data_IF_492731925832
#
_entry.id   IF_492731925832
#
_cell.length_a   1.000
_cell.length_b   1.000
_cell.length_c   1.000
_cell.angle_alpha   90.00
_cell.angle_beta   90.00
_cell.angle_gamma   90.00
#
_symmetry.space_group_name_H-M   'P 1'
#
loop_
_entity.id
_entity.type
_entity.pdbx_description
1 polymer ?
#
# COMPACT_ATOMS: atom_id res chain seq x y z
N UNK A 1 -26.33 3.96 71.44
CA UNK A 1 -25.45 3.10 71.49
C UNK A 1 -25.41 3.27 70.13
N UNK A 2 -24.24 3.80 69.52
CA UNK A 2 -24.16 3.64 68.05
C UNK A 2 -23.26 2.27 67.51
N UNK A 3 -24.39 1.99 66.70
CA UNK A 3 -23.19 0.49 66.06
C UNK A 3 -22.08 1.12 65.14
N UNK A 4 -20.99 0.68 65.28
CA UNK A 4 -19.95 1.08 64.36
C UNK A 4 -19.85 0.19 63.00
N UNK A 5 -19.74 1.48 61.67
CA UNK A 5 -19.82 0.39 60.50
C UNK A 5 -18.45 0.24 60.41
N UNK A 6 -17.98 -1.14 60.37
CA UNK A 6 -16.97 -1.96 60.00
C UNK A 6 -16.76 -1.70 58.41
N UNK A 7 -15.57 -0.32 57.72
CA UNK A 7 -15.03 -0.24 56.64
C UNK A 7 -14.88 -1.48 56.37
N UNK A 8 -15.21 -2.11 55.25
CA UNK A 8 -14.94 -3.13 54.12
C UNK A 8 -13.66 -2.44 53.71
N UNK A 9 -12.17 -3.30 53.60
CA UNK A 9 -10.92 -3.14 52.66
C UNK A 9 -10.79 -3.93 52.02
N UNK A 10 -10.75 -4.12 50.18
CA UNK A 10 -10.50 -5.03 49.37
C UNK A 10 -9.11 -5.36 49.98
N UNK A 11 -9.33 -6.71 49.93
CA UNK A 11 -8.08 -7.75 50.28
C UNK A 11 -6.98 -7.74 49.16
N UNK A 12 -6.85 -7.50 47.96
CA UNK A 12 -5.97 -7.80 46.98
C UNK A 12 -6.27 -5.99 46.29
N UNK A 13 -5.03 -5.36 46.42
CA UNK A 13 -4.44 -4.54 45.54
C UNK A 13 -3.41 -5.09 44.76
N UNK A 14 -3.71 -5.65 43.63
CA UNK A 14 -2.64 -5.74 42.61
C UNK A 14 -1.88 -4.66 41.71
N UNK A 15 -1.08 -4.05 41.71
CA UNK A 15 -0.44 -3.36 40.89
C UNK A 15 -0.32 -3.80 39.56
N UNK A 16 -0.72 -2.80 38.59
CA UNK A 16 -0.92 -3.15 37.51
C UNK A 16 0.84 -3.25 37.11
N UNK A 17 1.73 -4.44 36.85
CA UNK A 17 2.65 -4.10 36.21
C UNK A 17 2.56 -3.86 34.48
N UNK A 18 3.16 -2.29 34.82
CA UNK A 18 2.96 -1.82 33.27
C UNK A 18 3.93 -2.14 32.16
N UNK A 19 4.08 -3.91 32.15
CA UNK A 19 4.47 -3.86 30.79
C UNK A 19 4.06 -4.13 29.45
N UNK A 20 4.57 -3.45 28.88
CA UNK A 20 3.62 -3.34 27.81
C UNK A 20 4.61 -3.58 26.96
N UNK A 21 4.25 -5.33 26.80
CA UNK A 21 5.01 -6.49 25.68
C UNK A 21 4.41 -6.09 24.62
N UNK A 22 5.11 -5.77 23.26
CA UNK A 22 3.96 -5.76 22.15
C UNK A 22 3.69 -7.36 22.00
N UNK A 23 2.69 -7.53 21.64
CA UNK A 23 2.32 -9.10 21.25
C UNK A 23 2.71 -9.55 20.17
N UNK A 24 3.35 -8.86 18.98
CA UNK A 24 4.02 -8.94 17.94
C UNK A 24 4.97 -8.20 17.99
N UNK A 25 6.39 -8.28 17.26
CA UNK A 25 7.37 -7.55 17.25
C UNK A 25 7.42 -6.98 15.67
N UNK A 26 6.79 -7.94 14.62
CA UNK A 26 6.24 -7.43 13.34
C UNK A 26 5.43 -7.62 13.23
N UNK A 27 4.77 -7.05 12.32
CA UNK A 27 3.30 -7.21 11.18
C UNK A 27 3.18 -8.68 10.94
N UNK A 28 1.58 -9.11 11.33
CA UNK A 28 1.84 -10.68 11.11
C UNK A 28 2.31 -10.83 8.95
N UNK A 29 2.99 -11.20 9.24
CA UNK A 29 3.51 -11.62 7.27
C UNK A 29 2.53 -12.75 6.70
N UNK A 30 1.08 -12.66 6.28
CA UNK A 30 0.60 -13.48 5.84
C UNK A 30 1.43 -14.19 4.63
N UNK A 31 2.76 -14.03 4.89
CA UNK A 31 3.38 -15.24 3.22
C UNK A 31 2.98 -16.08 3.32
N UNK A 32 2.45 -15.87 1.53
CA UNK A 32 1.87 -17.28 0.62
C UNK A 32 0.15 -16.73 0.27
N UNK A 33 -0.50 -15.80 0.85
CA UNK A 33 -1.97 -14.99 0.63
C UNK A 33 -1.83 -14.54 -0.89
N UNK A 34 -3.15 -15.52 -1.27
CA UNK A 34 -3.09 -14.20 -2.67
C UNK A 34 -3.01 -12.83 -2.28
N UNK A 35 -2.68 -11.84 -3.47
CA UNK A 35 -2.47 -10.61 -3.70
C UNK A 35 -3.92 -10.08 -3.28
N UNK A 36 -4.29 -9.29 -2.69
CA UNK A 36 -6.06 -8.68 -2.29
C UNK A 36 -5.57 -7.44 -2.56
N UNK A 37 -6.86 -7.03 -4.04
CA UNK A 37 -6.44 -5.57 -4.32
C UNK A 37 -7.71 -4.60 -3.53
N UNK A 38 -6.80 -3.00 -3.20
CA UNK A 38 -8.05 -2.38 -2.45
C UNK A 38 -7.89 -1.28 -3.16
N UNK A 39 -8.69 -0.55 -3.74
CA UNK A 39 -9.66 0.42 -4.55
C UNK A 39 -9.71 1.95 -3.98
N UNK A 40 -10.09 1.74 -2.08
CA UNK A 40 -10.74 2.72 -1.75
C UNK A 40 -9.43 4.09 -1.71
N UNK A 41 -8.54 3.67 -2.08
CA UNK A 41 -6.69 4.68 -2.17
C UNK A 41 -6.72 5.28 -3.65
N UNK A 42 -7.74 4.84 -4.41
CA UNK A 42 -7.29 5.42 -5.76
C UNK A 42 -7.37 6.83 -6.44
N UNK A 43 -6.37 7.33 -6.75
CA UNK A 43 -6.69 8.99 -7.11
C UNK A 43 -7.40 9.02 -7.95
N UNK A 44 -8.33 9.97 -7.03
CA UNK A 44 -9.79 10.53 -8.20
C UNK A 44 -9.23 11.67 -9.48
N UNK A 45 -8.29 12.29 -8.69
CA UNK A 45 -7.98 13.67 -8.84
C UNK A 45 -6.41 13.80 -9.10
N UNK A 46 -5.62 15.17 -9.52
CA UNK A 46 -4.73 15.25 -9.65
C UNK A 46 -3.68 14.63 -10.92
N UNK A 47 -2.66 14.87 -11.33
CA UNK A 47 -2.12 14.54 -12.31
C UNK A 47 -1.52 12.68 -12.91
N UNK A 48 -2.23 12.34 -11.97
CA UNK A 48 -2.19 10.73 -12.35
C UNK A 48 -3.21 10.27 -11.86
N UNK A 49 -4.33 10.55 -12.23
CA UNK A 49 -5.76 10.01 -11.57
C UNK A 49 -6.57 8.89 -12.34
N UNK A 50 -6.87 7.76 -11.64
CA UNK A 50 -7.85 6.84 -12.43
C UNK A 50 -8.55 7.50 -13.30
N UNK A 51 -8.32 7.41 -15.09
CA UNK A 51 -9.50 7.91 -15.90
C UNK A 51 -11.14 7.54 -16.02
N UNK A 52 -11.82 8.21 -15.36
CA UNK A 52 -13.41 7.85 -15.60
C UNK A 52 -14.05 7.57 -16.44
N UNK A 53 -12.99 7.10 -17.64
CA UNK A 53 -13.67 6.16 -19.09
C UNK A 53 -12.00 6.14 -19.52
N UNK A 54 -11.84 4.87 -19.34
CA UNK A 54 -10.96 4.29 -20.10
C UNK A 54 -11.20 3.90 -21.58
N UNK A 55 -10.25 4.66 -22.88
CA UNK A 55 -10.45 4.27 -23.95
C UNK A 55 -9.44 3.53 -24.05
N UNK A 56 -9.72 2.52 -25.32
CA UNK A 56 -8.94 1.36 -26.27
C UNK A 56 -9.00 -0.03 -25.46
N UNK A 57 -9.97 -0.30 -24.60
CA UNK A 57 -10.15 -1.31 -23.97
C UNK A 57 -9.12 -1.35 -22.84
N UNK A 58 -8.56 -0.28 -22.66
CA UNK A 58 -7.59 -0.22 -21.28
C UNK A 58 -8.03 -0.97 -19.80
N UNK A 59 -9.25 -0.68 -19.76
CA UNK A 59 -9.60 -1.08 -18.34
C UNK A 59 -9.63 -2.59 -18.48
N UNK A 60 -10.13 -2.89 -19.27
CA UNK A 60 -9.55 -4.76 -19.70
C UNK A 60 -8.70 -5.02 -19.80
N UNK A 61 -7.84 -4.60 -20.33
CA UNK A 61 -6.35 -4.96 -20.01
C UNK A 61 -5.76 -4.76 -18.74
N UNK A 62 -6.17 -3.96 -17.71
CA UNK A 62 -5.80 -3.38 -16.27
C UNK A 62 -6.43 -4.58 -15.34
N UNK A 63 -7.41 -5.21 -15.18
CA UNK A 63 -8.78 -6.25 -14.82
C UNK A 63 -7.87 -7.47 -15.16
N UNK A 64 -7.65 -7.92 -16.45
CA UNK A 64 -6.86 -8.80 -17.05
C UNK A 64 -5.68 -9.15 -15.95
N UNK A 65 -4.96 -8.08 -16.30
CA UNK A 65 -3.69 -8.10 -15.22
C UNK A 65 -3.47 -8.46 -14.01
N UNK A 66 -4.42 -7.61 -13.29
CA UNK A 66 -4.71 -7.35 -12.03
C UNK A 66 -5.17 -8.88 -11.45
N UNK A 67 -5.90 -9.45 -12.41
CA UNK A 67 -6.72 -11.03 -12.16
C UNK A 67 -5.02 -12.24 -12.03
N UNK A 68 -4.49 -12.35 -13.27
CA UNK A 68 -3.43 -12.80 -13.46
C UNK A 68 -2.32 -12.85 -12.49
N UNK A 69 -2.06 -11.72 -11.62
CA UNK A 69 -0.86 -11.68 -10.90
C UNK A 69 -1.26 -12.55 -10.13
N UNK A 70 -2.51 -12.40 -9.14
CA UNK A 70 -3.66 -12.43 -7.68
C UNK A 70 -2.02 -14.13 -7.61
N UNK A 71 -2.19 -15.09 -7.89
CA UNK A 71 -1.39 -16.15 -7.33
C UNK A 71 -0.06 -16.43 -7.23
N UNK A 72 0.40 -15.04 -8.13
CA UNK A 72 1.85 -14.56 -8.36
C UNK A 72 2.51 -14.07 -7.01
N UNK A 73 3.66 -14.73 -6.71
CA UNK A 73 4.77 -14.58 -5.70
C UNK A 73 5.36 -13.23 -6.30
N UNK A 74 6.46 -12.29 -5.40
CA UNK A 74 6.83 -11.19 -5.83
C UNK A 74 8.07 -11.44 -6.79
N UNK A 75 8.82 -12.30 -6.33
CA UNK A 75 9.88 -12.50 -7.37
C UNK A 75 9.52 -13.11 -8.85
N UNK A 76 7.98 -13.30 -9.00
CA UNK A 76 8.08 -13.73 -10.54
C UNK A 76 7.06 -12.36 -11.22
N UNK A 77 6.68 -11.76 -10.27
CA UNK A 77 6.17 -9.76 -10.58
C UNK A 77 7.43 -9.31 -11.48
N UNK A 78 8.78 -9.15 -10.12
CA UNK A 78 9.82 -8.77 -10.55
C UNK A 78 10.24 -8.90 -12.19
N UNK A 79 10.03 -10.63 -11.80
CA UNK A 79 10.74 -11.04 -13.71
C UNK A 79 9.77 -10.25 -14.71
N UNK A 80 8.40 -9.83 -14.60
CA UNK A 80 7.91 -9.06 -15.51
C UNK A 80 7.70 -7.45 -15.51
N UNK A 81 9.04 -7.02 -14.91
CA UNK A 81 9.37 -5.24 -14.67
C UNK A 81 8.55 -4.57 -13.47
N UNK A 82 7.82 -6.23 -12.77
CA UNK A 82 7.14 -5.12 -11.55
C UNK A 82 7.70 -4.96 -10.28
N UNK A 83 7.81 -3.62 -10.16
CA UNK A 83 9.01 -3.68 -8.46
C UNK A 83 8.67 -2.92 -7.19
N UNK A 84 8.48 -2.64 -6.42
CA UNK A 84 9.12 -1.38 -5.55
C UNK A 84 9.98 -0.30 -6.17
N UNK A 85 9.42 0.80 -6.15
CA UNK A 85 10.52 1.79 -6.25
C UNK A 85 10.41 3.13 -5.32
N UNK A 86 11.72 3.27 -5.26
CA UNK A 86 11.73 4.01 -3.64
C UNK A 86 11.51 5.94 -4.23
N UNK A 87 10.76 6.49 -2.94
CA UNK A 87 10.04 7.52 -3.25
C UNK A 87 10.80 8.69 -4.02
N UNK A 88 12.12 8.94 -3.87
CA UNK A 88 12.86 9.66 -4.43
C UNK A 88 12.98 9.09 -5.98
N UNK A 89 13.22 8.66 -6.41
CA UNK A 89 13.14 8.35 -8.38
C UNK A 89 11.97 8.40 -8.66
N UNK A 90 10.67 8.81 -8.09
CA UNK A 90 9.49 9.33 -8.59
C UNK A 90 9.90 10.77 -9.05
N UNK A 91 9.19 11.48 -9.90
CA UNK A 91 8.97 12.50 -10.66
C UNK A 91 8.57 13.57 -9.44
N UNK A 92 8.85 14.68 -9.15
CA UNK A 92 8.66 15.77 -8.18
C UNK A 92 7.26 15.92 -8.22
N UNK A 93 6.33 15.88 -9.20
CA UNK A 93 4.83 15.65 -9.51
C UNK A 93 4.06 14.94 -8.36
N UNK A 94 4.79 13.60 -8.44
CA UNK A 94 4.21 12.48 -7.91
C UNK A 94 4.64 12.24 -6.42
N UNK A 95 6.01 12.82 -6.22
CA UNK A 95 6.18 12.96 -4.51
C UNK A 95 5.22 14.07 -4.37
N UNK A 96 4.70 15.43 -4.45
CA UNK A 96 3.98 16.26 -4.15
C UNK A 96 2.83 15.60 -3.69
N UNK A 97 2.38 14.67 -5.13
CA UNK A 97 0.98 14.31 -4.93
C UNK A 97 0.83 12.92 -3.51
N UNK A 98 1.77 12.58 -3.48
CA UNK A 98 2.01 11.58 -2.60
C UNK A 98 1.85 12.23 -0.95
N UNK A 99 2.10 13.29 -0.54
CA UNK A 99 2.07 14.45 0.17
C UNK A 99 0.74 14.90 0.03
N UNK A 100 0.08 15.54 -0.38
CA UNK A 100 -0.99 15.70 -0.89
C UNK A 100 -2.17 14.89 -0.26
N UNK A 101 -1.72 13.55 -0.28
CA UNK A 101 -2.35 12.37 -0.32
C UNK A 101 -2.84 11.95 1.04
N UNK A 102 -1.36 12.39 1.98
CA UNK A 102 -0.99 12.04 3.33
C UNK A 102 -0.53 10.73 3.39
N UNK A 103 0.40 10.43 2.62
CA UNK A 103 0.86 9.20 1.98
C UNK A 103 2.51 9.52 2.14
N UNK A 104 3.28 10.82 2.91
CA UNK A 104 4.61 10.99 2.94
C UNK A 104 4.86 10.39 4.17
N UNK A 105 4.68 9.25 4.94
CA UNK A 105 5.18 8.17 5.55
C UNK A 105 5.93 7.01 4.69
N UNK A 106 4.93 7.12 3.60
CA UNK A 106 5.90 5.67 2.45
C UNK A 106 6.89 5.81 2.29
N UNK A 107 8.01 4.96 2.37
CA UNK A 107 9.25 4.86 1.64
C UNK A 107 9.65 4.12 0.20
N UNK A 108 8.37 3.88 -0.25
CA UNK A 108 8.37 3.10 -1.68
C UNK A 108 7.03 2.97 -2.30
N UNK A 109 6.99 2.75 -3.38
CA UNK A 109 5.49 2.54 -3.87
C UNK A 109 5.31 1.32 -5.03
N UNK A 110 4.80 0.26 -4.97
CA UNK A 110 5.00 -0.75 -6.50
C UNK A 110 4.60 -0.11 -7.65
N UNK A 111 4.98 -0.59 -8.31
CA UNK A 111 5.06 0.07 -9.76
C UNK A 111 4.08 -2.25 -10.58
N UNK A 112 3.62 -1.92 -11.12
CA UNK A 112 2.59 -3.18 -11.72
C UNK A 112 2.54 -2.48 -12.85
N UNK A 113 3.41 -3.69 -13.67
CA UNK A 113 3.14 -3.73 -15.39
C UNK A 113 1.99 -4.17 -15.76
N UNK A 114 1.39 -3.50 -16.20
CA UNK A 114 0.15 -3.76 -17.09
C UNK A 114 0.58 -4.48 -18.28
N UNK A 115 1.17 -3.62 -19.54
CA UNK A 115 1.43 -3.73 -20.83
C UNK A 115 2.54 -2.53 -21.38
N UNK A 116 3.16 -3.04 -22.17
CA UNK A 116 4.31 -1.58 -22.75
C UNK A 116 4.97 -0.99 -21.66
N UNK A 117 4.19 0.58 -21.83
CA UNK A 117 4.63 1.49 -20.97
C UNK A 117 3.60 2.10 -19.65
N UNK A 118 2.04 0.99 -19.71
CA UNK A 118 1.24 1.46 -18.66
C UNK A 118 1.47 0.45 -17.18
N UNK A 119 1.43 1.33 -16.63
CA UNK A 119 1.71 0.79 -15.15
C UNK A 119 0.19 1.34 -14.38
N UNK A 120 -0.03 0.22 -13.01
CA UNK A 120 -0.94 0.38 -11.70
C UNK A 120 -0.15 0.62 -10.83
N UNK A 121 0.37 1.74 -10.05
CA UNK A 121 0.45 2.06 -8.84
C UNK A 121 0.01 1.96 -7.68
N UNK A 122 0.95 1.22 -6.47
CA UNK A 122 0.21 0.76 -5.61
C UNK A 122 1.02 0.88 -4.44
N UNK A 123 0.16 1.01 -3.00
CA UNK A 123 0.75 1.21 -1.68
C UNK A 123 0.80 -0.46 -1.29
N UNK A 124 2.06 -1.18 -1.31
CA UNK A 124 2.03 -2.19 -1.10
C UNK A 124 2.18 -3.09 0.57
N UNK A 125 1.39 -3.81 1.54
CA UNK A 125 1.59 -3.81 2.47
C UNK A 125 1.38 -5.38 2.76
N UNK A 126 2.16 -6.42 2.94
CA UNK A 126 2.05 -7.57 3.09
C UNK A 126 1.27 -8.24 1.95
N UNK A 127 0.36 -8.93 1.50
CA UNK A 127 -0.13 -9.03 0.80
C UNK A 127 -1.62 -8.79 -0.25
N UNK A 128 -1.68 -7.32 0.47
CA UNK A 128 -2.73 -6.26 0.17
C UNK A 128 -1.77 -5.33 -0.88
N UNK A 129 -2.63 -4.89 -2.15
CA UNK A 129 -1.95 -3.98 -2.80
C UNK A 129 -2.83 -2.80 -2.72
N UNK A 130 -3.07 -1.90 -2.48
CA UNK A 130 -3.61 -0.28 -2.23
C UNK A 130 -3.60 0.19 -3.33
N UNK A 131 -4.24 0.08 -4.39
CA UNK A 131 -4.58 0.89 -5.77
C UNK A 131 -4.21 2.29 -5.76
N UNK A 132 -3.34 3.38 -6.41
CA UNK A 132 -2.97 4.20 -6.03
C UNK A 132 -3.43 5.28 -7.94
N UNK A 133 -2.65 4.82 -8.48
CA UNK A 133 -2.67 5.52 -9.97
C UNK A 133 -2.47 4.74 -10.80
N UNK A 134 -2.77 5.26 -11.78
CA UNK A 134 -3.04 4.95 -12.78
C UNK A 134 -1.94 5.76 -14.18
N UNK A 135 -0.95 4.95 -14.60
CA UNK A 135 0.33 5.92 -15.78
C UNK A 135 0.33 5.04 -17.10
N UNK A 136 -0.74 5.67 -17.74
CA UNK A 136 -0.70 4.56 -19.58
C UNK A 136 0.69 5.21 -19.85
N UNK A 137 1.32 6.18 -19.61
CA UNK A 137 2.72 6.17 -19.88
C UNK A 137 3.83 6.35 -19.59
N UNK A 138 3.96 6.17 -18.64
CA UNK A 138 5.47 5.72 -17.87
C UNK A 138 6.29 7.09 -17.43
N UNK A 139 5.10 8.17 -17.03
CA UNK A 139 5.18 9.54 -16.68
C UNK A 139 5.87 9.73 -15.15
N UNK A 140 5.50 8.61 -14.39
CA UNK A 140 6.26 8.83 -13.14
C UNK A 140 7.15 8.38 -12.32
N UNK A 141 7.96 7.31 -13.04
CA UNK A 141 9.17 7.00 -12.95
C UNK A 141 9.76 6.77 -14.28
N UNK A 142 10.11 8.02 -14.82
CA UNK A 142 10.85 7.90 -16.51
C UNK A 142 12.17 6.96 -16.47
N UNK A 143 11.64 6.05 -17.54
CA UNK A 143 13.69 5.61 -17.25
C UNK A 143 14.47 6.74 -18.03
N UNK A 144 15.99 6.65 -17.73
CA UNK A 144 16.59 7.64 -18.09
C UNK A 144 17.15 7.29 -19.57
N UNK A 145 16.61 8.34 -20.64
CA UNK A 145 17.07 7.72 -21.51
C UNK A 145 18.58 7.62 -22.39
N UNK A 146 18.78 6.05 -22.33
CA UNK A 146 19.67 5.44 -23.05
C UNK A 146 19.88 6.94 -24.30
N UNK A 147 20.79 7.45 -23.66
CA UNK A 147 21.78 8.75 -25.36
C UNK A 147 22.20 7.25 -26.24
N UNK A 148 21.32 7.12 -27.31
CA UNK A 148 21.52 6.36 -28.52
C UNK A 148 22.00 7.08 -29.76
#
# INVERSE_FOLDING_TARGET
>A
MGKSDKKKSPKYAKEPVAEKKPKFSEDAKVKGAPISWRFSHHDREGPFPWPKVFENGDLQEVIERLASVEGLAEHDLARDGSHSIELHQLCKEAQERLTHLRHDDLDTVFSLRVSGPKRVFCIHHGNIMRVLWYDPEHQICPAPKKHT
#
